data_IF_885498272732
#
_entry.id   IF_885498272732
#
_cell.length_a   1.000
_cell.length_b   1.000
_cell.length_c   1.000
_cell.angle_alpha   90.00
_cell.angle_beta   90.00
_cell.angle_gamma   90.00
#
_symmetry.space_group_name_H-M   'P 1'
#
loop_
_entity.id
_entity.type
_entity.pdbx_description
1 polymer ?
#
# COMPACT_ATOMS: atom_id res chain seq x y z
N UNK A 1 -30.11 -8.64 31.09
CA UNK A 1 -28.78 -8.83 31.23
C UNK A 1 -28.58 -8.40 29.77
N UNK A 2 -28.27 -7.53 29.21
CA UNK A 2 -28.22 -7.08 27.71
C UNK A 2 -26.19 -6.90 27.65
N UNK A 3 -26.23 -8.35 26.49
CA UNK A 3 -24.35 -8.26 26.16
C UNK A 3 -24.30 -7.39 25.19
N UNK A 4 -23.38 -6.40 25.40
CA UNK A 4 -22.63 -5.41 24.51
C UNK A 4 -22.02 -6.06 23.71
N UNK A 5 -22.34 -6.30 22.16
CA UNK A 5 -21.92 -7.18 20.99
C UNK A 5 -21.03 -5.05 20.55
N UNK A 6 -19.76 -5.85 21.07
CA UNK A 6 -18.48 -4.70 20.38
C UNK A 6 -18.69 -4.76 18.61
N UNK A 7 -19.14 -3.91 17.89
CA UNK A 7 -18.72 -4.00 16.73
C UNK A 7 -17.61 -3.88 16.22
N UNK A 8 -17.39 -4.22 15.09
CA UNK A 8 -15.47 -3.79 14.33
C UNK A 8 -15.27 -2.64 14.66
N UNK A 9 -13.95 -2.95 15.09
CA UNK A 9 -13.23 -0.92 15.58
C UNK A 9 -12.77 -1.07 14.19
N UNK A 10 -13.07 0.48 14.02
CA UNK A 10 -12.54 1.15 12.62
C UNK A 10 -11.48 1.27 12.52
N UNK A 11 -10.77 0.66 11.15
CA UNK A 11 -9.13 0.48 10.79
C UNK A 11 -8.58 1.48 11.29
N UNK A 12 -8.87 2.54 10.85
CA UNK A 12 -7.68 3.75 11.61
C UNK A 12 -7.30 3.61 12.59
N UNK A 13 -8.09 3.21 13.76
CA UNK A 13 -7.68 2.60 15.44
C UNK A 13 -6.78 1.95 15.39
N UNK A 14 -6.94 0.92 14.86
CA UNK A 14 -5.45 -0.40 14.47
C UNK A 14 -4.31 0.29 14.46
N UNK A 15 -4.24 1.13 13.28
CA UNK A 15 -3.18 1.53 12.90
C UNK A 15 -2.38 2.81 14.04
N UNK A 16 -3.36 3.22 14.50
CA UNK A 16 -2.73 4.23 15.73
C UNK A 16 -2.28 3.21 17.18
N UNK A 17 -3.17 2.14 17.02
CA UNK A 17 -2.79 1.35 18.46
C UNK A 17 -1.33 0.71 17.71
N UNK A 18 -1.27 0.20 17.07
CA UNK A 18 0.33 -1.01 16.90
C UNK A 18 1.50 0.39 16.16
N UNK A 19 1.26 1.63 16.02
CA UNK A 19 1.81 2.79 16.28
C UNK A 19 2.44 3.52 17.47
N UNK A 20 1.16 3.38 18.18
CA UNK A 20 1.76 3.55 19.94
C UNK A 20 2.81 2.28 20.83
N UNK A 21 2.22 1.09 20.24
CA UNK A 21 2.61 -0.05 20.77
C UNK A 21 4.19 0.01 20.07
N UNK A 22 4.77 0.80 19.20
CA UNK A 22 5.58 0.69 18.72
C UNK A 22 6.68 1.89 19.45
N UNK A 23 6.28 2.94 19.86
CA UNK A 23 6.40 3.90 20.28
C UNK A 23 6.85 4.24 21.79
N UNK A 24 5.90 3.47 22.16
CA UNK A 24 5.60 2.87 23.72
C UNK A 24 7.11 1.72 24.24
N UNK A 25 7.15 1.19 23.44
CA UNK A 25 7.93 -0.04 23.36
C UNK A 25 9.90 0.82 22.97
N UNK A 26 9.88 1.68 22.60
CA UNK A 26 10.81 2.32 22.20
C UNK A 26 11.35 3.29 23.26
N UNK A 27 10.10 3.94 24.00
CA UNK A 27 10.04 4.87 25.25
C UNK A 27 10.42 3.83 26.64
N UNK A 28 10.04 2.36 26.55
CA UNK A 28 10.12 1.64 27.80
C UNK A 28 11.32 1.11 28.22
N UNK A 29 12.05 0.80 26.75
CA UNK A 29 13.37 -0.26 26.89
C UNK A 29 14.34 0.69 26.93
N UNK A 30 13.71 1.90 25.93
CA UNK A 30 15.61 2.50 25.72
C UNK A 30 16.29 2.01 24.32
N UNK A 31 17.08 2.71 23.84
CA UNK A 31 17.60 2.21 22.59
C UNK A 31 19.01 1.25 22.83
N UNK A 32 17.97 -0.07 23.63
CA UNK A 32 18.87 -1.27 23.71
C UNK A 32 20.07 -1.76 22.71
N UNK A 33 21.17 -1.03 22.10
CA UNK A 33 22.18 -1.65 21.31
C UNK A 33 22.61 -1.82 22.68
N UNK A 34 23.26 -3.07 22.50
CA UNK A 34 24.48 -3.93 22.93
C UNK A 34 25.04 -5.25 22.65
N UNK A 35 25.82 -5.07 21.48
CA UNK A 35 26.21 -6.50 20.56
C UNK A 35 25.57 -7.24 19.38
N UNK A 36 25.48 -5.96 18.40
CA UNK A 36 25.64 -6.37 16.88
C UNK A 36 26.11 -5.92 15.81
N UNK A 37 27.50 -6.28 16.02
CA UNK A 37 28.36 -6.12 14.71
C UNK A 37 28.15 -5.35 13.84
N UNK A 38 29.27 -4.40 13.36
CA UNK A 38 29.26 -3.71 12.15
C UNK A 38 28.65 -4.06 11.12
N UNK A 39 27.28 -3.91 11.11
CA UNK A 39 26.37 -4.05 9.22
C UNK A 39 25.18 -3.12 10.00
N UNK A 40 25.71 -1.55 9.28
CA UNK A 40 24.50 -1.16 8.72
C UNK A 40 23.57 -1.13 9.44
N UNK A 41 22.73 -0.43 10.43
CA UNK A 41 21.84 0.44 11.43
C UNK A 41 21.65 1.44 10.35
N UNK A 42 21.66 1.92 9.24
CA UNK A 42 21.00 3.29 8.89
C UNK A 42 19.59 2.89 8.68
N UNK A 43 18.79 3.53 9.48
CA UNK A 43 17.16 3.52 9.61
C UNK A 43 16.99 4.79 8.64
N UNK A 44 17.70 4.07 7.64
CA UNK A 44 17.15 4.78 6.09
C UNK A 44 15.64 4.76 6.03
N UNK A 45 14.85 6.15 6.11
CA UNK A 45 13.56 6.21 5.84
C UNK A 45 13.73 5.41 4.05
N UNK A 46 12.97 4.35 3.97
CA UNK A 46 12.92 3.72 2.76
C UNK A 46 11.66 4.01 2.25
N UNK A 47 12.19 5.34 1.24
CA UNK A 47 10.72 5.53 0.33
C UNK A 47 10.54 4.34 -0.60
N UNK A 48 9.50 4.43 -0.82
CA UNK A 48 8.55 3.16 -1.48
C UNK A 48 8.45 3.63 -3.16
N UNK A 49 8.53 2.32 -4.02
CA UNK A 49 8.39 2.56 -5.55
C UNK A 49 8.09 2.03 -6.28
N UNK A 50 7.51 2.35 -7.22
CA UNK A 50 6.55 1.54 -8.65
C UNK A 50 7.32 1.78 -9.76
N UNK A 51 7.32 0.79 -10.45
CA UNK A 51 7.67 1.11 -12.13
C UNK A 51 6.85 1.09 -12.57
N UNK A 52 6.36 1.91 -13.86
CA UNK A 52 5.61 2.20 -14.68
C UNK A 52 6.22 2.70 -15.97
N UNK A 53 5.03 2.06 -17.16
CA UNK A 53 5.54 2.58 -18.35
C UNK A 53 4.51 3.51 -19.27
N UNK A 54 3.44 3.88 -18.45
CA UNK A 54 2.38 4.77 -18.75
C UNK A 54 1.91 6.05 -18.03
N UNK A 55 2.83 6.52 -17.34
CA UNK A 55 2.80 7.16 -16.08
C UNK A 55 1.25 8.17 -15.98
N UNK A 56 0.82 8.86 -17.62
CA UNK A 56 -0.30 9.82 -17.42
C UNK A 56 -1.09 8.90 -18.07
N UNK A 57 -1.38 7.65 -18.36
CA UNK A 57 -2.16 7.15 -19.10
C UNK A 57 -2.76 6.62 -18.04
N UNK A 58 -4.37 6.54 -17.63
CA UNK A 58 -5.29 5.65 -16.74
C UNK A 58 -5.34 4.18 -17.41
N UNK A 59 -5.37 4.20 -17.92
CA UNK A 59 -5.99 2.88 -19.01
C UNK A 59 -4.73 2.27 -19.36
N UNK A 60 -4.23 0.54 -19.54
CA UNK A 60 -3.37 0.02 -20.04
C UNK A 60 -3.39 -0.25 -21.85
N UNK A 61 -3.26 -0.79 -22.65
CA UNK A 61 -3.33 -0.53 -24.06
C UNK A 61 -4.65 -1.95 -24.13
N UNK A 62 -4.68 -2.86 -23.07
CA UNK A 62 -5.54 -3.81 -23.18
C UNK A 62 -6.63 -3.15 -22.54
N UNK A 63 -6.93 -1.92 -22.15
CA UNK A 63 -7.89 -1.50 -21.89
C UNK A 63 -8.23 -1.45 -20.21
N UNK A 64 -7.45 -2.11 -19.53
CA UNK A 64 -7.48 -2.37 -17.89
C UNK A 64 -6.81 -1.09 -16.86
N UNK A 65 -8.24 -0.55 -16.28
CA UNK A 65 -7.78 0.63 -15.80
C UNK A 65 -6.28 0.24 -14.71
N UNK A 66 -5.32 1.81 -14.44
CA UNK A 66 -4.26 1.43 -13.88
C UNK A 66 -4.60 2.93 -12.95
N UNK A 67 -3.44 3.35 -11.89
CA UNK A 67 -2.63 4.12 -10.93
C UNK A 67 -2.23 5.05 -12.27
N UNK A 68 -2.70 6.51 -12.12
CA UNK A 68 -1.45 7.19 -13.40
C UNK A 68 -1.13 8.76 -12.35
N UNK A 69 -0.30 9.47 -13.15
CA UNK A 69 -0.34 10.64 -12.71
C UNK A 69 -1.26 11.63 -13.47
N UNK A 70 -2.26 12.37 -12.78
CA UNK A 70 -3.34 13.09 -13.32
C UNK A 70 -2.22 14.87 -13.37
N UNK A 71 -3.21 15.96 -14.04
CA UNK A 71 -2.46 17.17 -15.20
C UNK A 71 -2.46 17.51 -13.57
N UNK A 72 -2.93 18.03 -12.30
CA UNK A 72 -1.96 18.36 -11.52
C UNK A 72 -1.10 17.66 -10.50
N UNK A 73 -0.35 16.83 -11.28
CA UNK A 73 0.84 15.48 -10.92
C UNK A 73 0.57 14.99 -9.34
N UNK A 74 -0.68 14.62 -9.36
CA UNK A 74 -1.34 13.87 -7.73
C UNK A 74 -1.03 11.86 -8.68
N UNK A 75 -1.01 11.37 -8.19
CA UNK A 75 -0.71 9.53 -7.97
C UNK A 75 -2.59 9.53 -8.10
N UNK A 76 -3.20 9.04 -8.63
CA UNK A 76 -4.53 8.77 -8.28
C UNK A 76 -4.73 7.16 -8.45
N UNK A 77 -5.48 6.64 -8.08
CA UNK A 77 -5.65 5.19 -8.54
C UNK A 77 -6.77 4.38 -9.33
N UNK A 78 -6.55 3.39 -10.04
CA UNK A 78 -7.69 3.33 -11.16
C UNK A 78 -9.39 3.77 -10.71
N UNK A 79 -9.74 3.57 -9.55
CA UNK A 79 -10.67 4.67 -9.14
C UNK A 79 -10.64 4.66 -7.80
N UNK A 80 -10.93 5.89 -7.31
CA UNK A 80 -11.45 6.49 -5.97
C UNK A 80 -12.17 5.65 -5.32
N UNK A 81 -13.38 5.68 -5.65
CA UNK A 81 -14.51 5.21 -5.13
C UNK A 81 -14.13 3.53 -4.47
N UNK A 82 -13.51 3.02 -5.49
CA UNK A 82 -13.16 1.29 -5.32
C UNK A 82 -14.04 0.55 -5.62
N UNK A 83 -15.41 0.13 -5.85
CA UNK A 83 -16.80 -0.31 -6.22
C UNK A 83 -16.31 -1.32 -7.03
N UNK A 84 -16.72 -2.08 -7.03
CA UNK A 84 -16.76 -3.85 -8.00
C UNK A 84 -18.10 -4.42 -7.49
N UNK A 85 -19.05 -4.34 -8.18
CA UNK A 85 -19.68 -5.53 -8.36
C UNK A 85 -21.04 -4.82 -6.99
N UNK A 86 -21.09 -3.44 -6.74
CA UNK A 86 -21.62 -3.16 -5.36
C UNK A 86 -20.92 -3.19 -4.08
N UNK A 87 -19.54 -3.50 -4.29
CA UNK A 87 -18.76 -3.68 -2.67
C UNK A 87 -17.74 -2.92 -2.88
N UNK A 88 -16.59 -2.55 -1.92
CA UNK A 88 -15.76 -2.20 -2.42
C UNK A 88 -14.30 -3.86 -2.81
N UNK A 89 -13.58 -3.20 -3.55
CA UNK A 89 -13.02 -4.32 -4.01
C UNK A 89 -11.68 -4.66 -3.15
N UNK A 90 -11.58 -5.91 -2.88
CA UNK A 90 -10.58 -6.41 -1.88
C UNK A 90 -9.15 -6.21 -2.13
N UNK A 91 -8.36 -6.29 -1.02
CA UNK A 91 -6.99 -6.10 -1.32
C UNK A 91 -6.65 -7.50 -2.14
N UNK A 92 -7.03 -8.69 -2.23
CA UNK A 92 -6.45 -9.92 -2.85
C UNK A 92 -7.03 -9.91 -3.95
N UNK A 93 -8.15 -9.00 -4.23
CA UNK A 93 -8.70 -8.75 -5.88
C UNK A 93 -7.67 -7.91 -6.64
N UNK A 94 -7.40 -7.23 -5.77
CA UNK A 94 -6.16 -5.93 -6.23
C UNK A 94 -5.14 -6.60 -6.57
N UNK A 95 -4.43 -7.80 -5.85
CA UNK A 95 -3.14 -8.36 -5.78
C UNK A 95 -2.73 -9.17 -7.05
N UNK A 96 -4.48 -10.07 -7.16
CA UNK A 96 -4.64 -11.06 -8.44
C UNK A 96 -3.93 -10.35 -9.55
N UNK A 97 -4.26 -8.55 -9.84
CA UNK A 97 -4.41 -8.42 -10.90
C UNK A 97 -4.96 -8.62 -12.32
N UNK A 98 -4.05 -9.62 -13.12
CA UNK A 98 -4.55 -9.82 -14.54
C UNK A 98 -5.62 -10.72 -14.51
N UNK A 99 -5.79 -11.43 -13.21
CA UNK A 99 -6.89 -12.60 -12.80
C UNK A 99 -7.88 -11.90 -12.62
N UNK A 100 -8.14 -11.22 -12.44
CA UNK A 100 -9.23 -10.44 -11.50
C UNK A 100 -9.62 -8.88 -12.02
N UNK A 101 -9.67 -8.62 -13.86
CA UNK A 101 -9.18 -7.36 -14.60
C UNK A 101 -10.08 -6.51 -14.57
N UNK A 102 -11.28 -6.61 -14.07
CA UNK A 102 -13.17 -6.20 -13.70
C UNK A 102 -12.48 -5.68 -12.41
N UNK A 103 -12.25 -6.18 -11.27
CA UNK A 103 -11.87 -5.41 -9.95
C UNK A 103 -10.74 -4.76 -10.02
N UNK A 104 -9.57 -4.97 -10.91
CA UNK A 104 -8.36 -4.48 -10.74
C UNK A 104 -8.50 -3.21 -11.61
N UNK A 105 -9.61 -2.93 -12.34
CA UNK A 105 -9.85 -1.14 -12.88
C UNK A 105 -10.68 -1.00 -12.27
N UNK A 106 -11.28 -1.47 -11.25
CA UNK A 106 -11.92 -0.76 -9.91
C UNK A 106 -11.57 -0.22 -8.81
N UNK A 107 -10.19 -0.53 -8.59
CA UNK A 107 -9.06 -0.73 -7.43
C UNK A 107 -8.76 0.87 -7.14
N UNK A 108 -9.43 1.08 -6.02
CA UNK A 108 -8.84 2.33 -5.00
C UNK A 108 -7.47 1.91 -4.70
N UNK A 109 -6.69 1.25 -4.71
CA UNK A 109 -5.47 0.95 -4.24
C UNK A 109 -4.38 1.14 -5.36
N UNK A 110 -3.09 1.58 -5.17
CA UNK A 110 -1.59 1.52 -5.61
C UNK A 110 -0.87 1.30 -5.14
N UNK A 111 -0.16 -0.43 -5.87
CA UNK A 111 0.93 -1.10 -5.41
C UNK A 111 2.08 -0.09 -5.37
N UNK A 112 3.19 -1.03 -4.13
CA UNK A 112 4.41 -0.29 -4.23
C UNK A 112 5.02 -1.42 -3.34
N UNK A 113 6.61 -1.14 -3.74
CA UNK A 113 7.19 -2.22 -2.74
C UNK A 113 8.48 -0.87 -2.54
N UNK A 114 9.29 -1.42 -1.31
CA UNK A 114 10.46 -1.25 -0.65
C UNK A 114 11.68 -1.37 -1.49
N UNK A 115 11.45 -2.77 -2.27
CA UNK A 115 12.42 -3.87 -2.81
C UNK A 115 12.96 -2.85 -4.35
N UNK A 116 13.80 -2.15 -4.83
CA UNK A 116 14.16 -1.24 -5.78
C UNK A 116 14.49 -2.92 -7.01
N UNK A 117 14.64 -3.93 -6.73
CA UNK A 117 14.95 -4.79 -7.71
C UNK A 117 13.39 -5.41 -8.43
N UNK A 118 12.59 -5.26 -7.41
CA UNK A 118 11.02 -5.57 -8.19
C UNK A 118 10.74 -4.43 -9.31
N UNK A 119 10.97 -3.69 -8.68
CA UNK A 119 10.72 -2.34 -9.73
C UNK A 119 10.81 -2.73 -11.12
N UNK A 120 12.28 -3.04 -11.14
CA UNK A 120 13.05 -3.01 -12.36
C UNK A 120 12.46 -3.55 -13.63
N UNK A 121 12.00 -4.58 -13.32
CA UNK A 121 10.83 -5.01 -14.54
C UNK A 121 9.82 -4.74 -15.35
N UNK A 122 9.58 -3.29 -14.28
CA UNK A 122 8.49 -2.58 -14.95
C UNK A 122 8.55 -1.12 -15.32
N UNK A 123 8.13 -1.58 -16.51
CA UNK A 123 9.06 0.23 -17.28
C UNK A 123 9.94 0.61 -17.62
N UNK A 124 9.74 1.60 -18.47
CA UNK A 124 11.59 2.86 -18.78
C UNK A 124 11.00 4.13 -17.10
N UNK A 125 10.07 4.09 -16.33
CA UNK A 125 9.56 5.03 -15.23
C UNK A 125 9.78 4.33 -13.87
N UNK A 126 9.92 4.99 -13.11
CA UNK A 126 9.66 4.48 -11.42
C UNK A 126 8.62 6.09 -11.27
N UNK A 127 8.23 5.84 -10.05
CA UNK A 127 7.54 6.73 -9.14
C UNK A 127 7.85 6.24 -7.83
N UNK A 128 8.89 7.09 -6.95
CA UNK A 128 9.14 6.93 -5.85
C UNK A 128 8.00 7.79 -4.37
N UNK A 129 8.23 6.96 -3.64
CA UNK A 129 7.28 7.89 -2.68
C UNK A 129 7.64 8.21 -1.44
N UNK A 130 7.73 9.07 -0.45
CA UNK A 130 7.92 9.74 0.73
C UNK A 130 7.14 8.86 1.36
N UNK A 131 7.23 8.07 1.88
CA UNK A 131 6.01 7.12 2.83
C UNK A 131 6.28 7.33 4.41
N UNK A 132 7.59 8.25 4.77
CA UNK A 132 7.52 8.70 5.68
C UNK A 132 6.84 10.15 5.79
N UNK A 133 7.24 11.54 5.19
CA UNK A 133 5.76 12.29 5.04
C UNK A 133 4.75 12.22 4.91
N UNK A 134 4.29 11.34 4.03
CA UNK A 134 2.80 10.91 3.39
C UNK A 134 2.19 10.72 5.14
N UNK A 135 3.06 9.29 5.78
CA UNK A 135 2.53 9.00 6.79
C UNK A 135 2.69 10.09 8.08
N UNK A 136 3.22 10.92 8.05
CA UNK A 136 3.52 11.63 9.19
C UNK A 136 2.21 12.82 9.34
N UNK A 137 1.68 13.54 7.76
CA UNK A 137 0.96 14.22 7.15
C UNK A 137 -0.76 13.41 7.13
N UNK A 138 -0.71 12.10 7.22
CA UNK A 138 -2.42 11.29 7.54
C UNK A 138 -2.53 11.54 9.35
N UNK A 139 -1.48 11.49 9.64
CA UNK A 139 -1.43 11.23 11.37
C UNK A 139 -1.94 12.58 11.88
N UNK A 140 -1.14 13.47 11.09
CA UNK A 140 -1.32 14.97 11.37
C UNK A 140 -2.87 15.58 11.27
N UNK A 141 -3.40 14.85 10.18
CA UNK A 141 -4.78 14.58 9.77
C UNK A 141 -5.02 16.41 8.70
N UNK A 142 -3.83 16.26 8.30
CA UNK A 142 -3.61 17.62 7.04
C UNK A 142 -3.64 16.33 5.43
N UNK A 143 -3.30 15.47 5.55
CA UNK A 143 -3.51 14.18 4.29
C UNK A 143 -4.89 13.40 4.67
N UNK A 144 -6.38 13.64 3.90
CA UNK A 144 -7.30 12.78 4.46
C UNK A 144 -7.70 11.56 3.11
N UNK A 145 -8.58 10.70 3.81
CA UNK A 145 -8.73 10.24 2.46
C UNK A 145 -7.64 9.45 2.22
N UNK A 146 -6.57 8.74 2.19
CA UNK A 146 -5.67 8.14 2.04
C UNK A 146 -5.24 7.41 3.37
N UNK A 147 -5.28 5.79 2.99
CA UNK A 147 -4.42 4.77 3.72
C UNK A 147 -3.01 4.01 3.42
N UNK A 148 -2.36 4.14 4.40
CA UNK A 148 -1.25 3.23 3.69
C UNK A 148 -1.55 1.95 4.57
N UNK A 149 -0.90 0.53 3.73
CA UNK A 149 -1.39 -0.90 4.21
C UNK A 149 0.18 -1.15 3.91
N UNK A 150 0.46 -1.65 5.38
CA UNK A 150 2.23 -2.54 5.24
C UNK A 150 2.05 -3.97 4.48
N UNK A 151 3.05 -4.50 4.31
CA UNK A 151 2.83 -6.48 3.55
C UNK A 151 2.20 -7.00 4.76
N UNK A 152 2.43 -6.81 6.28
CA UNK A 152 1.36 -7.52 7.17
C UNK A 152 0.09 -7.06 7.32
N UNK A 153 -0.08 -6.09 7.11
CA UNK A 153 -1.69 -5.73 7.01
C UNK A 153 -2.57 -6.43 5.99
N UNK A 154 -1.76 -6.05 4.60
CA UNK A 154 -2.26 -6.87 3.73
C UNK A 154 -2.45 -7.95 3.74
N UNK A 155 -1.27 -9.09 4.35
CA UNK A 155 -1.60 -10.10 4.39
C UNK A 155 -2.49 -10.75 5.15
N UNK A 156 -2.94 -9.65 6.28
CA UNK A 156 -4.13 -10.49 7.22
C UNK A 156 -5.46 -10.00 6.64
N UNK A 157 -5.54 -8.46 6.01
CA UNK A 157 -6.67 -8.35 4.76
C UNK A 157 -6.91 -9.73 3.84
N UNK A 158 -5.60 -10.61 3.22
CA UNK A 158 -6.04 -11.49 2.43
C UNK A 158 -6.60 -12.68 3.01
N UNK A 159 -5.92 -12.56 4.40
CA UNK A 159 -6.44 -14.08 5.21
C UNK A 159 -8.11 -13.81 5.43
N UNK A 160 -8.15 -12.98 5.67
CA UNK A 160 -9.80 -12.94 6.07
C UNK A 160 -10.97 -12.53 5.09
N UNK A 161 -10.22 -12.07 3.30
CA UNK A 161 -11.21 -12.42 2.18
C UNK A 161 -11.96 -13.08 2.25
N UNK A 162 -13.18 -13.20 2.57
CA UNK A 162 -14.74 -13.96 2.37
C UNK A 162 -14.84 -14.34 0.94
N UNK A 163 -14.31 -13.20 -0.08
CA UNK A 163 -14.46 -13.39 -1.56
C UNK A 163 -13.49 -14.36 -2.50
N UNK A 164 -12.63 -14.25 -2.57
CA UNK A 164 -11.99 -14.95 -2.60
C UNK A 164 -11.39 -16.68 -2.04
N UNK A 165 -11.30 -17.59 -3.10
CA UNK A 165 -10.78 -19.07 -2.97
C UNK A 165 -9.68 -18.98 -1.86
N UNK A 166 -9.39 -20.35 -1.10
CA UNK A 166 -8.19 -20.35 -0.61
C UNK A 166 -7.00 -20.32 -1.71
N UNK A 167 -7.56 -20.80 -2.63
CA UNK A 167 -6.18 -21.00 -3.55
C UNK A 167 -6.04 -19.84 -4.30
N UNK A 168 -6.93 -18.79 -4.40
CA UNK A 168 -6.27 -17.34 -4.57
C UNK A 168 -5.90 -16.60 -3.83
N UNK A 169 -6.42 -16.84 -2.50
CA UNK A 169 -5.61 -16.24 -0.67
C UNK A 169 -4.28 -16.69 -1.13
N UNK A 170 -4.09 -17.47 -0.80
CA UNK A 170 -2.38 -18.36 -1.09
C UNK A 170 -1.53 -17.64 -2.06
N UNK A 171 -2.42 -17.95 -2.82
CA UNK A 171 -1.53 -17.32 -4.08
C UNK A 171 -1.09 -15.53 -4.17
N UNK A 172 -2.00 -14.82 -3.66
CA UNK A 172 -1.96 -13.38 -3.35
C UNK A 172 -0.67 -12.94 -1.79
N UNK A 173 -1.08 -14.19 -0.80
CA UNK A 173 0.17 -14.32 -0.17
C UNK A 173 1.47 -14.40 -0.76
N UNK A 174 1.58 -15.30 -1.17
CA UNK A 174 2.41 -15.64 -1.74
C UNK A 174 3.32 -14.60 -2.49
N UNK A 175 2.61 -13.58 -3.94
CA UNK A 175 2.90 -12.41 -4.36
C UNK A 175 3.46 -11.39 -3.67
N UNK A 176 2.39 -10.96 -2.25
CA UNK A 176 2.98 -9.82 -1.29
C UNK A 176 4.44 -10.44 -0.45
N UNK A 177 3.97 -11.68 -0.09
CA UNK A 177 5.67 -12.23 0.70
C UNK A 177 6.80 -11.50 -0.54
N UNK A 178 6.87 -12.17 -1.89
CA UNK A 178 8.02 -11.69 -2.58
C UNK A 178 8.09 -10.71 -2.84
N UNK A 179 7.51 -9.54 -2.98
CA UNK A 179 7.27 -8.61 -3.78
C UNK A 179 7.72 -7.16 -2.51
N UNK A 180 7.09 -8.10 -1.12
CA UNK A 180 7.60 -7.03 -0.32
C UNK A 180 6.60 -5.33 -0.02
N UNK A 181 5.26 -6.52 -0.91
CA UNK A 181 4.35 -5.27 -1.56
C UNK A 181 3.62 -4.38 -0.09
N UNK A 182 3.37 -2.89 -0.50
CA UNK A 182 2.81 -2.14 -0.09
C UNK A 182 1.71 -1.54 -0.86
N UNK A 183 0.33 -1.10 -0.26
CA UNK A 183 -0.70 -0.57 -1.05
C UNK A 183 -1.30 0.82 -0.65
N UNK A 184 -1.30 1.74 -1.27
CA UNK A 184 -1.61 3.24 -0.86
C UNK A 184 -3.20 3.44 -1.27
N UNK A 185 -4.14 3.09 -0.14
CA UNK A 185 -5.47 3.43 -0.96
C UNK A 185 -6.05 4.96 -1.08
N UNK A 186 -6.12 5.27 -2.45
CA UNK A 186 -6.53 6.67 -2.20
C UNK A 186 -5.97 7.76 -3.57
N UNK A 187 -5.97 8.86 -3.92
CA UNK A 187 -5.03 9.98 -4.31
C UNK A 187 -3.75 10.10 -3.45
N UNK A 188 -2.62 10.24 -3.87
CA UNK A 188 -1.37 10.80 -3.44
C UNK A 188 -1.19 11.69 -3.57
N UNK A 189 -0.83 12.86 -3.10
CA UNK A 189 -0.85 14.21 -3.35
C UNK A 189 0.40 14.28 -3.87
N UNK A 190 0.74 14.77 -5.23
CA UNK A 190 2.40 15.33 -5.85
C UNK A 190 3.27 15.41 -4.74
N UNK A 191 2.96 16.60 -4.03
CA UNK A 191 4.38 16.49 -2.98
C UNK A 191 4.91 15.75 -1.91
N UNK A 192 4.27 14.35 -2.38
CA UNK A 192 4.62 13.06 -1.61
C UNK A 192 5.48 12.33 -3.16
N UNK A 193 5.44 12.23 -4.12
CA UNK A 193 5.99 11.59 -5.06
C UNK A 193 6.66 12.52 -5.93
N UNK A 194 7.89 11.71 -6.63
CA UNK A 194 8.48 11.85 -7.49
C UNK A 194 8.83 10.80 -8.98
N UNK A 195 8.81 10.90 -9.42
CA UNK A 195 9.03 10.74 -10.83
C UNK A 195 10.60 10.23 -11.01
N UNK A 196 11.00 9.30 -11.56
CA UNK A 196 12.57 9.13 -11.84
C UNK A 196 12.62 8.00 -13.27
N UNK A 197 13.34 8.79 -14.12
CA UNK A 197 13.87 7.82 -15.02
C UNK A 197 14.65 6.70 -14.53
N UNK A 198 14.64 5.98 -15.46
CA UNK A 198 14.92 4.29 -15.19
C UNK A 198 16.60 4.64 -15.36
N UNK A 199 17.37 4.34 -15.10
CA UNK A 199 18.71 4.09 -15.25
C UNK A 199 19.23 3.69 -15.47
#
# INVERSE_FOLDING_TARGET
>A
MGTVNAGPIPYNVMNHLEDQVQLVARKAFGDGTKGIDNATVTNKRSNLYRGDSLLHSPTRPNGTGKPHISSSGDLVPASKEGLYKGRQVTVTEHILGGYRKGAKSNSPYTSFTNNKNVIGNYGENAIELDISALRKDIQSGKVKDVVILSPKQIQKLIERDTVSSDFWKNRAINWTKRDNEYLIKGEVPSQYIKVLPKE
#
